data_IF_921614229370
#
_entry.id   IF_921614229370
#
_cell.length_a   1.000
_cell.length_b   1.000
_cell.length_c   1.000
_cell.angle_alpha   90.00
_cell.angle_beta   90.00
_cell.angle_gamma   90.00
#
_symmetry.space_group_name_H-M   'P 1'
#
loop_
_entity.id
_entity.type
_entity.pdbx_description
1 polymer ?
#
# COMPACT_ATOMS: atom_id res chain seq x y z
N UNK A 1 -24.21 -8.93 25.84
CA UNK A 1 -24.26 -8.07 24.44
C UNK A 1 -23.23 -8.30 23.80
N UNK A 2 -23.27 -8.46 22.33
CA UNK A 2 -22.61 -8.98 21.19
C UNK A 2 -21.70 -7.42 21.46
N UNK A 3 -20.03 -8.34 21.38
CA UNK A 3 -18.79 -7.58 20.98
C UNK A 3 -19.47 -7.07 19.69
N UNK A 4 -19.42 -5.64 19.46
CA UNK A 4 -19.32 -5.72 18.32
C UNK A 4 -17.69 -5.50 17.53
N UNK A 5 -17.42 -6.09 16.74
CA UNK A 5 -16.13 -6.38 16.39
C UNK A 5 -15.61 -5.77 15.14
N UNK A 6 -14.73 -4.55 15.71
CA UNK A 6 -14.78 -3.82 15.10
C UNK A 6 -13.36 -3.94 13.87
N UNK A 7 -13.45 -3.66 12.68
CA UNK A 7 -12.45 -4.08 11.86
C UNK A 7 -11.63 -2.87 11.41
N UNK A 8 -10.36 -2.89 11.40
CA UNK A 8 -9.18 -1.75 10.89
C UNK A 8 -9.08 -2.26 9.41
N UNK A 9 -9.81 -1.45 8.31
CA UNK A 9 -10.02 -1.96 7.05
C UNK A 9 -8.88 -1.55 5.52
N UNK A 10 -7.92 -0.23 6.25
CA UNK A 10 -7.38 0.44 5.82
C UNK A 10 -6.43 1.05 5.75
N UNK A 11 -5.34 1.15 6.17
CA UNK A 11 -4.07 2.18 5.87
C UNK A 11 -3.37 2.54 4.83
N UNK A 12 -3.62 3.82 4.29
CA UNK A 12 -2.66 4.56 3.09
C UNK A 12 -1.62 5.63 3.28
N UNK A 13 -0.05 4.69 4.11
CA UNK A 13 1.03 5.32 4.20
C UNK A 13 1.31 6.01 2.81
N UNK A 14 2.17 7.36 2.79
CA UNK A 14 2.68 8.07 2.34
C UNK A 14 3.69 7.93 1.37
N UNK A 15 4.14 7.71 0.11
CA UNK A 15 4.84 7.38 -0.74
C UNK A 15 6.45 7.59 0.20
N UNK A 16 7.51 6.94 -0.27
CA UNK A 16 9.25 7.20 -0.17
C UNK A 16 9.55 6.68 1.08
N UNK A 17 10.47 7.50 1.67
CA UNK A 17 10.61 7.27 3.71
C UNK A 17 9.89 6.80 4.17
N UNK A 18 8.56 8.08 4.39
CA UNK A 18 7.64 7.43 4.84
C UNK A 18 7.12 6.43 4.76
N UNK A 19 6.58 5.81 3.75
CA UNK A 19 6.31 4.28 3.25
C UNK A 19 7.21 3.42 3.91
N UNK A 20 8.27 3.53 3.79
CA UNK A 20 9.62 2.79 4.38
C UNK A 20 9.63 2.61 5.83
N UNK A 21 9.57 3.63 6.27
CA UNK A 21 9.53 3.70 8.12
C UNK A 21 7.98 3.31 8.70
N UNK A 22 6.94 3.14 7.92
CA UNK A 22 5.98 2.97 8.16
C UNK A 22 6.16 1.04 8.14
N UNK A 23 5.98 0.97 7.15
CA UNK A 23 6.66 -0.39 6.79
C UNK A 23 7.68 -1.12 7.63
N UNK A 24 8.52 -0.37 8.11
CA UNK A 24 9.56 -0.67 9.03
C UNK A 24 8.87 -0.82 10.86
N UNK A 25 8.02 0.02 10.72
CA UNK A 25 7.09 -0.47 12.00
C UNK A 25 6.31 -1.04 12.03
N UNK A 26 5.23 -1.68 11.27
CA UNK A 26 4.90 -3.09 11.29
C UNK A 26 5.97 -4.47 11.82
N UNK A 27 7.19 -4.20 11.72
CA UNK A 27 7.72 -5.59 12.00
C UNK A 27 7.96 -5.48 13.56
N UNK A 28 7.16 -4.44 14.36
CA UNK A 28 7.08 -4.39 15.79
C UNK A 28 6.11 -4.66 16.11
N UNK A 29 5.23 -4.91 14.99
CA UNK A 29 3.74 -5.56 15.42
C UNK A 29 3.40 -6.43 15.14
N UNK A 30 4.85 -7.23 15.07
CA UNK A 30 4.95 -9.02 14.59
C UNK A 30 4.35 -9.32 13.14
N UNK A 31 4.36 -8.17 12.23
CA UNK A 31 4.77 -8.52 10.80
C UNK A 31 6.29 -9.14 10.07
N UNK A 32 5.65 -10.07 9.50
CA UNK A 32 7.35 -10.69 8.98
C UNK A 32 7.88 -9.68 8.52
N UNK A 33 9.02 -9.58 9.21
CA UNK A 33 10.60 -8.61 8.83
C UNK A 33 11.12 -9.19 7.23
N UNK A 34 11.10 -10.30 7.06
CA UNK A 34 11.54 -10.91 5.56
C UNK A 34 10.49 -10.63 4.61
N UNK A 35 8.83 -10.58 4.63
CA UNK A 35 8.39 -9.75 3.62
C UNK A 35 8.68 -8.08 4.21
N UNK A 36 8.38 -8.03 4.68
CA UNK A 36 8.80 -6.32 5.20
C UNK A 36 9.89 -5.58 3.91
N UNK A 37 10.93 -6.53 4.52
CA UNK A 37 12.31 -6.36 3.59
C UNK A 37 12.15 -6.51 2.08
N UNK A 38 11.69 -7.71 1.93
CA UNK A 38 11.61 -7.73 0.30
C UNK A 38 10.77 -6.74 -0.47
N UNK A 39 9.61 -6.29 -0.05
CA UNK A 39 8.60 -5.46 -0.23
C UNK A 39 9.52 -4.12 -0.55
N UNK A 40 10.42 -3.68 0.67
CA UNK A 40 11.02 -2.19 0.53
C UNK A 40 12.38 -2.76 -0.60
N UNK A 41 12.99 -3.87 -1.10
CA UNK A 41 13.92 -4.19 -1.79
C UNK A 41 13.25 -3.45 -3.07
N UNK A 42 11.83 -4.23 -3.45
CA UNK A 42 11.49 -4.24 -4.60
C UNK A 42 11.07 -2.76 -5.08
N UNK A 43 10.42 -2.16 -3.71
CA UNK A 43 10.22 -0.48 -4.21
C UNK A 43 11.34 0.40 -4.07
N UNK A 44 12.76 -0.25 -3.92
CA UNK A 44 13.77 0.76 -3.82
C UNK A 44 14.21 0.22 -5.43
N UNK A 45 14.27 -0.87 -5.91
CA UNK A 45 14.73 -1.23 -7.51
C UNK A 45 13.98 -0.29 -8.17
N UNK A 46 12.33 -0.25 -8.28
CA UNK A 46 11.15 0.04 -9.22
C UNK A 46 11.58 2.29 -9.23
N UNK A 47 12.17 2.49 -8.19
CA UNK A 47 12.53 4.48 -8.15
C UNK A 47 13.41 3.97 -9.55
N UNK A 48 15.00 3.54 -9.42
CA UNK A 48 15.27 3.58 -10.35
C UNK A 48 15.14 2.87 -11.91
N UNK A 49 13.96 1.76 -11.73
CA UNK A 49 13.58 1.19 -13.05
C UNK A 49 12.69 2.21 -13.68
N UNK A 50 12.34 3.54 -13.70
CA UNK A 50 11.03 4.14 -14.35
C UNK A 50 11.33 3.75 -15.26
N UNK A 51 10.80 3.55 -16.47
CA UNK A 51 10.72 3.30 -17.55
C UNK A 51 10.00 3.85 -18.35
N UNK A 52 9.73 4.97 -19.46
CA UNK A 52 9.35 5.50 -20.57
C UNK A 52 8.52 3.99 -21.45
N UNK A 53 9.00 3.02 -21.84
CA UNK A 53 8.66 1.77 -22.28
C UNK A 53 7.68 1.50 -21.37
N UNK A 54 6.64 0.90 -21.74
CA UNK A 54 5.63 0.01 -21.16
C UNK A 54 6.05 -1.75 -20.97
N UNK A 55 6.50 -1.91 -22.24
CA UNK A 55 6.59 -3.32 -21.54
C UNK A 55 7.68 -3.66 -20.94
N UNK A 56 9.51 -2.88 -20.68
CA UNK A 56 9.85 -3.01 -20.05
C UNK A 56 9.77 -3.19 -18.31
N UNK A 57 8.73 -1.97 -17.80
CA UNK A 57 7.88 -2.12 -16.96
C UNK A 57 6.97 -3.11 -16.68
N UNK A 58 6.21 -3.28 -17.56
CA UNK A 58 5.71 -3.90 -16.87
C UNK A 58 6.48 -5.74 -17.21
N UNK A 59 7.39 -6.17 -17.75
CA UNK A 59 8.27 -7.13 -17.42
C UNK A 59 8.96 -7.04 -15.84
N UNK A 60 9.36 -5.49 -15.33
CA UNK A 60 9.64 -5.33 -14.14
C UNK A 60 8.47 -5.66 -13.24
N UNK A 61 7.05 -5.50 -13.73
CA UNK A 61 6.04 -5.78 -12.33
C UNK A 61 6.06 -7.51 -12.55
N UNK A 62 6.43 -8.12 -13.51
CA UNK A 62 6.51 -9.40 -13.46
C UNK A 62 7.15 -10.01 -12.46
N UNK A 63 8.39 -9.54 -12.20
CA UNK A 63 9.64 -9.75 -11.73
C UNK A 63 9.18 -9.32 -10.00
N UNK A 64 8.75 -8.62 -10.04
CA UNK A 64 8.05 -7.76 -8.37
C UNK A 64 6.88 -8.49 -7.88
N UNK A 65 5.89 -9.10 -8.49
CA UNK A 65 4.71 -9.93 -8.60
C UNK A 65 5.11 -11.33 -7.69
N UNK A 66 6.06 -12.09 -8.48
CA UNK A 66 6.94 -13.28 -8.21
C UNK A 66 7.87 -12.55 -6.32
N UNK A 67 8.07 -12.16 -6.31
CA UNK A 67 8.38 -11.63 -4.76
C UNK A 67 7.59 -11.63 -4.21
N UNK A 68 6.75 -10.91 -3.63
CA UNK A 68 5.58 -10.34 -3.39
C UNK A 68 4.98 -9.62 -4.01
N UNK A 69 3.05 -10.31 -4.00
CA UNK A 69 2.11 -9.83 -4.82
C UNK A 69 1.53 -8.65 -4.44
N UNK A 70 2.27 -7.70 -4.58
CA UNK A 70 1.58 -6.15 -3.62
C UNK A 70 2.19 -5.16 -4.40
N UNK A 71 2.49 -5.15 -5.82
CA UNK A 71 2.72 -4.68 -6.59
C UNK A 71 2.11 -4.01 -7.93
N UNK A 72 1.44 -2.75 -8.29
CA UNK A 72 0.95 -2.36 -9.47
C UNK A 72 1.72 -1.27 -10.46
N UNK A 73 1.17 -1.51 -11.55
CA UNK A 73 2.00 -0.74 -12.48
C UNK A 73 1.20 1.03 -12.63
N UNK A 74 2.06 2.35 -12.51
CA UNK A 74 1.40 3.61 -12.38
C UNK A 74 2.29 4.22 -13.40
N UNK A 75 1.30 5.28 -13.83
CA UNK A 75 1.96 6.37 -14.55
C UNK A 75 2.48 7.68 -13.45
N UNK A 76 3.83 7.73 -13.88
CA UNK A 76 4.42 8.86 -12.88
C UNK A 76 3.81 10.39 -13.51
N UNK A 77 2.93 10.95 -13.01
CA UNK A 77 1.98 12.15 -13.60
C UNK A 77 3.31 13.58 -13.11
N UNK A 78 4.34 13.30 -12.32
CA UNK A 78 5.16 14.22 -11.59
C UNK A 78 5.88 14.43 -12.52
N UNK A 79 6.54 13.52 -13.50
CA UNK A 79 7.49 13.83 -14.44
C UNK A 79 7.22 14.13 -15.70
N UNK A 80 7.95 15.27 -16.44
CA UNK A 80 8.17 15.63 -17.38
C UNK A 80 7.68 14.29 -18.80
N UNK A 81 8.22 13.22 -18.68
CA UNK A 81 7.83 12.14 -19.92
C UNK A 81 6.96 11.04 -19.36
N UNK A 82 6.34 11.43 -17.84
CA UNK A 82 5.53 10.64 -17.82
C UNK A 82 5.49 8.76 -18.14
N UNK A 83 6.67 8.38 -16.91
CA UNK A 83 7.23 6.82 -17.18
C UNK A 83 6.10 6.09 -16.44
N UNK A 84 6.66 4.85 -16.81
CA UNK A 84 5.50 3.70 -15.74
C UNK A 84 6.63 3.56 -14.95
N UNK A 85 6.30 3.58 -13.52
CA UNK A 85 6.49 2.45 -12.58
C UNK A 85 6.10 1.53 -11.73
N UNK A 86 6.74 1.41 -10.94
CA UNK A 86 5.74 -0.22 -10.57
C UNK A 86 5.92 0.08 -8.92
N UNK A 87 4.80 0.50 -8.48
CA UNK A 87 4.31 0.69 -7.23
C UNK A 87 4.16 0.18 -6.18
N UNK A 88 4.12 0.22 -5.02
CA UNK A 88 3.25 -0.68 -3.79
C UNK A 88 1.88 -0.70 -4.32
N UNK A 89 0.89 -1.34 -4.37
CA UNK A 89 -0.16 -1.34 -4.63
C UNK A 89 -1.24 -1.51 -3.26
N UNK A 90 -1.08 -2.88 -2.78
CA UNK A 90 -1.70 -2.82 -1.68
C UNK A 90 -1.45 -4.27 -0.90
N UNK A 91 -1.61 -4.23 0.52
CA UNK A 91 -1.61 -5.56 1.07
C UNK A 91 -2.23 -5.78 2.72
N UNK A 92 -2.78 -7.22 2.58
CA UNK A 92 -3.56 -7.44 3.92
C UNK A 92 -2.05 -7.86 5.22
N UNK A 93 -2.36 -7.28 6.09
CA UNK A 93 -1.56 -7.69 7.14
C UNK A 93 -2.65 -8.31 8.55
N UNK A 94 -2.18 -9.28 8.97
CA UNK A 94 -2.83 -9.50 10.38
C UNK A 94 -1.86 -8.74 11.29
N UNK A 95 -2.32 -7.52 12.75
CA UNK A 95 -1.50 -7.09 13.35
C UNK A 95 -3.00 -7.02 14.26
N UNK A 96 -1.90 -8.78 15.47
CA UNK A 96 -2.61 -9.32 16.77
C UNK A 96 -4.11 -9.76 16.19
N UNK A 97 -5.31 -9.64 16.45
CA UNK A 97 -6.43 -10.16 16.35
C UNK A 97 -6.77 -9.88 14.75
N UNK A 98 -6.30 -8.36 14.33
CA UNK A 98 -7.21 -7.46 13.16
C UNK A 98 -6.82 -7.52 11.68
N UNK A 99 -7.42 -8.03 10.76
CA UNK A 99 -6.63 -7.74 9.51
C UNK A 99 -7.16 -6.21 9.13
N UNK A 100 -5.56 -5.75 8.73
CA UNK A 100 -5.17 -4.40 8.21
C UNK A 100 -5.61 -4.72 6.89
N UNK A 101 -6.01 -3.94 5.82
CA UNK A 101 -4.94 -3.63 4.57
C UNK A 101 -4.28 -2.30 4.66
N UNK A 102 -3.60 -2.29 4.07
CA UNK A 102 -2.49 -1.18 3.45
C UNK A 102 -2.43 -1.46 2.46
N UNK A 103 -2.43 0.19 1.74
CA UNK A 103 -2.80 0.28 0.28
C UNK A 103 -1.84 1.40 -0.03
N UNK A 104 -1.40 1.54 -1.51
CA UNK A 104 -0.20 2.36 -2.11
C UNK A 104 -0.70 3.82 -2.25
N UNK A 105 -0.31 5.14 -1.77
CA UNK A 105 -0.44 6.43 -2.41
C UNK A 105 -1.15 6.23 -4.31
N UNK A 106 -0.59 5.73 -4.89
CA UNK A 106 -0.68 5.68 -6.52
C UNK A 106 -1.57 4.57 -6.79
N UNK A 107 -2.84 4.92 -7.53
CA UNK A 107 -3.13 6.59 -7.55
C UNK A 107 -4.55 6.07 -6.67
N UNK A 108 -4.59 6.97 -5.46
CA UNK A 108 -6.24 7.43 -4.64
C UNK A 108 -6.89 5.97 -4.31
N UNK A 109 -7.18 4.76 -4.38
CA UNK A 109 -7.36 3.39 -4.75
C UNK A 109 -8.94 3.71 -3.08
N UNK A 110 -8.13 4.13 -2.02
CA UNK A 110 -8.36 3.66 -0.59
C UNK A 110 -9.89 4.98 -1.00
N UNK A 111 -9.79 5.78 -1.59
CA UNK A 111 -10.87 6.69 -1.65
C UNK A 111 -12.42 6.67 -2.86
N UNK A 112 -11.69 5.59 -3.19
CA UNK A 112 -13.14 4.85 -4.14
C UNK A 112 -13.13 3.31 -3.38
N UNK A 113 -12.73 2.74 -2.40
CA UNK A 113 -12.78 2.09 -1.89
C UNK A 113 -13.69 2.03 -0.60
N UNK A 114 -13.46 3.18 -0.29
CA UNK A 114 -14.46 3.43 0.86
C UNK A 114 -15.07 4.67 0.41
N UNK A 115 -16.50 5.07 0.29
CA UNK A 115 -17.14 6.44 0.49
C UNK A 115 -16.86 6.82 1.47
N UNK A 116 -16.70 8.41 1.20
CA UNK A 116 -16.41 9.30 2.62
C UNK A 116 -17.48 9.20 3.57
N UNK A 117 -18.43 9.00 3.01
CA UNK A 117 -20.04 8.41 3.88
C UNK A 117 -19.70 7.38 4.51
N UNK A 118 -18.95 6.39 4.47
CA UNK A 118 -19.10 5.10 5.20
C UNK A 118 -17.82 5.32 6.10
N UNK A 119 -16.92 6.41 6.04
CA UNK A 119 -16.00 6.18 7.01
C UNK A 119 -16.61 6.93 8.70
N UNK A 120 -16.36 5.89 9.48
CA UNK A 120 -16.67 6.34 10.88
C UNK A 120 -15.14 7.09 11.75
N UNK A 121 -13.89 6.97 11.45
CA UNK A 121 -13.18 7.73 12.09
C UNK A 121 -11.85 7.85 11.05
N UNK A 122 -11.19 8.92 10.88
CA UNK A 122 -10.02 9.43 9.91
C UNK A 122 -8.83 10.00 10.97
N UNK A 123 -7.42 8.83 11.10
CA UNK A 123 -6.56 9.54 11.85
C UNK A 123 -5.32 10.00 11.24
N UNK A 124 -4.97 11.13 11.29
CA UNK A 124 -4.27 12.27 11.12
C UNK A 124 -2.87 11.72 11.31
N UNK A 125 -1.93 11.60 9.86
CA UNK A 125 -0.66 11.36 10.11
C UNK A 125 -0.10 10.07 9.41
N UNK A 126 -1.09 9.46 8.53
CA UNK A 126 -1.03 8.86 7.27
C UNK A 126 -1.34 9.92 6.51
N UNK A 127 -1.81 9.53 5.05
CA UNK A 127 -2.35 10.47 4.16
C UNK A 127 -4.11 10.30 4.22
N UNK A 128 -3.94 9.12 4.46
CA UNK A 128 -5.45 8.61 5.41
C UNK A 128 -5.35 7.52 6.02
N UNK A 129 -6.35 7.42 6.69
CA UNK A 129 -6.34 5.98 7.88
C UNK A 129 -8.10 5.86 7.84
N UNK A 130 -9.06 4.87 7.23
CA UNK A 130 -9.91 5.11 7.31
C UNK A 130 -10.47 3.49 7.99
N UNK A 131 -11.77 3.68 8.60
CA UNK A 131 -12.86 2.68 9.17
C UNK A 131 -13.94 2.69 8.92
N UNK A 132 -14.30 1.33 8.68
CA UNK A 132 -15.86 1.77 8.37
C UNK A 132 -16.42 0.36 10.00
N UNK A 133 -17.84 0.76 10.19
CA UNK A 133 -18.52 0.21 11.43
C UNK A 133 -19.59 -0.38 10.45
N UNK A 134 -19.86 -0.51 9.31
CA UNK A 134 -21.29 -1.11 8.49
C UNK A 134 -20.76 -1.89 7.70
N UNK A 135 -20.98 -2.81 7.93
CA UNK A 135 -21.26 -4.61 8.05
C UNK A 135 -22.15 -4.34 6.26
N UNK A 136 -21.75 -4.69 5.29
CA UNK A 136 -22.95 -5.05 3.94
C UNK A 136 -23.46 -6.38 4.13
#
# INVERSE_FOLDING_TARGET
MASQNFEVICAIPRTGRTFENFLNKLKTFGVSANQIDQIIAVSKKSKSASQADFMEAAQFLQYAMEQVPCFGLFVDRKRKNRPYRVGFLGYDWMIGDVCTRIEGEEPHNGSSLIGLNEVDCAIVGLDELLTTTQYY
#
